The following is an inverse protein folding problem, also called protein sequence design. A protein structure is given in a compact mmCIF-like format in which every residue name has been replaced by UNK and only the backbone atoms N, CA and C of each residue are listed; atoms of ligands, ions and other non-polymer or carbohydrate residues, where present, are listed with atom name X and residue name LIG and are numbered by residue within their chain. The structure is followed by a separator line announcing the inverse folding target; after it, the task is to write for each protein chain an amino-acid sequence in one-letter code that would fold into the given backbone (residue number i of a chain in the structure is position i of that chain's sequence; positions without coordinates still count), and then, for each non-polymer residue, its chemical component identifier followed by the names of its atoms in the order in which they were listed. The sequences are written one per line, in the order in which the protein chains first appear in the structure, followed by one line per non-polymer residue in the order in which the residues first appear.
data_IF_558704452040
#
_entry.id   IF_558704452040
#
_cell.length_a   1.000
_cell.length_b   1.000
_cell.length_c   1.000
_cell.angle_alpha   90.00
_cell.angle_beta   90.00
_cell.angle_gamma   90.00
#
_symmetry.space_group_name_H-M   'P 1'
#
loop_
_entity.id
_entity.type
_entity.pdbx_description
1 polymer ?
#
# COMPACT_ATOMS: atom_id res chain seq x y z
N UNK A 1 15.91 -28.35 -16.99
CA UNK A 1 16.51 -27.03 -16.66
C UNK A 1 17.18 -27.34 -15.40
N UNK A 2 16.17 -27.83 -13.94
CA UNK A 2 16.79 -28.23 -12.35
C UNK A 2 17.94 -28.96 -12.46
N UNK A 3 17.63 -30.09 -13.34
CA UNK A 3 18.89 -30.95 -12.94
C UNK A 3 20.09 -30.48 -13.47
N UNK A 4 19.92 -29.69 -14.53
CA UNK A 4 21.46 -28.92 -14.82
C UNK A 4 21.89 -27.94 -14.15
N UNK A 5 20.66 -27.20 -13.60
CA UNK A 5 21.30 -26.24 -13.14
C UNK A 5 21.55 -26.93 -11.53
N UNK A 6 21.38 -27.84 -11.31
CA UNK A 6 21.86 -28.76 -9.86
C UNK A 6 23.46 -28.94 -10.02
N UNK A 7 23.60 -29.57 -11.39
CA UNK A 7 24.80 -29.76 -11.17
C UNK A 7 25.69 -28.99 -11.68
N UNK A 8 25.02 -27.52 -11.56
CA UNK A 8 26.51 -26.31 -11.13
C UNK A 8 26.27 -25.56 -12.10
N UNK A 9 25.45 -25.69 -13.61
CA UNK A 9 25.57 -25.22 -14.80
C UNK A 9 24.97 -23.43 -14.72
N UNK A 10 25.62 -22.67 -14.96
CA UNK A 10 24.70 -21.12 -14.93
C UNK A 10 23.64 -21.46 -16.27
N UNK A 11 22.52 -21.34 -16.14
CA UNK A 11 21.51 -21.13 -16.93
C UNK A 11 20.75 -19.56 -17.02
N UNK A 12 20.46 -19.60 -18.03
CA UNK A 12 19.56 -18.93 -18.59
C UNK A 12 18.18 -19.32 -19.60
N UNK A 13 16.83 -18.89 -18.61
CA UNK A 13 15.95 -19.40 -19.35
C UNK A 13 15.20 -18.72 -19.43
N UNK A 14 14.38 -18.29 -20.53
CA UNK A 14 13.02 -17.89 -21.06
C UNK A 14 11.80 -18.42 -21.18
N UNK A 15 10.48 -17.96 -20.46
CA UNK A 15 9.57 -18.02 -20.05
C UNK A 15 8.75 -17.08 -20.67
N UNK A 16 7.31 -17.28 -21.05
CA UNK A 16 6.34 -16.57 -21.92
C UNK A 16 5.23 -16.25 -20.28
N UNK A 17 5.52 -15.27 -19.71
CA UNK A 17 4.41 -14.84 -18.63
C UNK A 17 4.02 -13.14 -18.49
N UNK A 18 3.05 -13.11 -17.91
CA UNK A 18 2.39 -11.80 -17.63
C UNK A 18 3.10 -10.77 -16.45
N UNK A 19 3.81 -11.61 -15.41
CA UNK A 19 4.40 -11.08 -14.47
C UNK A 19 5.61 -11.94 -14.13
N UNK A 20 6.06 -11.23 -13.45
CA UNK A 20 7.73 -12.27 -13.01
C UNK A 20 7.15 -13.55 -11.99
N UNK A 21 6.00 -13.18 -11.24
CA UNK A 21 5.67 -13.69 -10.09
C UNK A 21 4.85 -15.35 -10.79
N UNK A 22 4.34 -15.00 -11.53
CA UNK A 22 3.54 -16.15 -12.71
C UNK A 22 4.45 -17.19 -13.33
N UNK A 23 5.91 -16.45 -13.85
CA UNK A 23 6.86 -17.55 -14.13
C UNK A 23 7.28 -18.01 -12.97
N UNK A 24 7.27 -17.93 -11.53
CA UNK A 24 8.09 -18.36 -10.75
C UNK A 24 6.73 -19.44 -10.44
N UNK A 25 5.70 -19.14 -10.04
CA UNK A 25 4.18 -20.25 -10.26
C UNK A 25 4.22 -21.40 -11.01
N UNK A 26 4.78 -21.01 -12.25
CA UNK A 26 4.86 -22.31 -13.36
C UNK A 26 6.32 -23.37 -12.91
N UNK A 27 7.20 -22.79 -12.03
CA UNK A 27 8.43 -23.70 -11.62
C UNK A 27 8.44 -24.57 -10.32
N UNK A 28 7.30 -23.78 -9.94
CA UNK A 28 7.01 -24.25 -8.46
C UNK A 28 6.40 -25.62 -8.51
N UNK A 29 5.55 -25.83 -9.45
CA UNK A 29 4.50 -27.13 -9.52
C UNK A 29 6.11 -28.15 -10.14
N UNK A 30 6.97 -27.85 -10.66
CA UNK A 30 7.82 -29.07 -11.03
C UNK A 30 9.10 -29.10 -9.93
N UNK A 31 9.44 -28.49 -8.90
CA UNK A 31 10.53 -28.25 -8.37
C UNK A 31 10.38 -27.99 -6.45
N UNK A 32 10.73 -29.22 -6.00
CA UNK A 32 10.24 -29.05 -4.70
C UNK A 32 10.72 -27.65 -3.88
N UNK A 33 10.02 -26.59 -3.12
CA UNK A 33 10.49 -25.73 -2.15
C UNK A 33 12.08 -25.27 -1.92
N UNK A 34 12.29 -25.96 -1.45
CA UNK A 34 13.66 -26.26 -0.93
C UNK A 34 14.94 -26.06 -1.94
N UNK A 35 14.77 -26.77 -3.05
CA UNK A 35 15.16 -26.84 -4.27
C UNK A 35 15.15 -25.82 -5.31
N UNK A 36 14.03 -24.60 -5.19
CA UNK A 36 13.45 -23.95 -5.86
C UNK A 36 15.03 -22.11 -5.96
N UNK A 37 15.21 -22.17 -4.92
CA UNK A 37 16.03 -21.12 -4.51
C UNK A 37 17.40 -21.86 -5.07
N UNK A 38 18.15 -22.72 -5.20
CA UNK A 38 19.15 -23.23 -6.26
C UNK A 38 18.74 -23.16 -7.40
N UNK A 39 17.33 -23.51 -7.90
CA UNK A 39 17.56 -23.71 -9.32
C UNK A 39 17.34 -22.38 -9.82
N UNK A 40 16.59 -21.28 -9.00
CA UNK A 40 16.24 -19.92 -9.93
C UNK A 40 16.29 -18.98 -8.33
N UNK A 41 17.07 -18.03 -8.76
CA UNK A 41 17.80 -16.81 -8.03
C UNK A 41 17.27 -15.41 -8.29
N UNK A 42 16.99 -15.39 -9.80
CA UNK A 42 16.82 -13.56 -10.48
C UNK A 42 15.87 -13.84 -11.47
N UNK A 43 14.55 -13.20 -11.79
CA UNK A 43 13.47 -13.14 -12.66
C UNK A 43 13.54 -12.04 -13.30
N UNK A 44 14.03 -12.22 -14.01
CA UNK A 44 13.56 -10.27 -15.30
C UNK A 44 12.80 -10.47 -15.77
N UNK A 45 11.66 -9.63 -15.02
CA UNK A 45 10.65 -8.97 -16.20
C UNK A 45 10.56 -8.09 -17.44
N UNK A 46 10.42 -8.28 -18.50
CA UNK A 46 10.98 -7.75 -19.73
C UNK A 46 9.52 -7.34 -20.13
N UNK A 47 8.80 -5.93 -20.15
CA UNK A 47 7.83 -5.29 -21.24
C UNK A 47 8.22 -4.49 -21.90
N UNK A 48 7.25 -4.39 -23.28
CA UNK A 48 7.72 -3.78 -24.28
C UNK A 48 9.32 -2.93 -24.38
N UNK A 49 10.23 -4.25 -24.25
CA UNK A 49 11.60 -4.28 -24.69
C UNK A 49 11.61 -3.39 -23.85
N UNK A 50 11.72 -3.33 -22.10
CA UNK A 50 12.05 -2.63 -20.91
C UNK A 50 12.30 -3.52 -19.93
N UNK A 51 13.13 -3.70 -19.09
CA UNK A 51 12.85 -4.56 -17.75
C UNK A 51 12.03 -3.68 -16.62
N UNK A 52 10.73 -4.27 -16.55
CA UNK A 52 9.87 -3.55 -16.21
C UNK A 52 9.84 -4.02 -14.73
N UNK A 53 10.71 -5.42 -13.57
CA UNK A 53 10.99 -5.68 -13.01
C UNK A 53 12.14 -6.87 -12.68
N UNK A 54 12.98 -6.55 -11.27
CA UNK A 54 13.57 -7.99 -11.25
C UNK A 54 13.56 -8.54 -9.54
N UNK A 55 13.11 -9.45 -9.72
CA UNK A 55 12.63 -10.14 -8.70
C UNK A 55 13.79 -11.32 -8.51
N UNK A 56 14.26 -11.37 -7.00
CA UNK A 56 15.44 -12.35 -6.12
C UNK A 56 15.06 -12.78 -5.40
N UNK A 57 15.32 -14.43 -5.34
CA UNK A 57 14.66 -15.17 -5.03
C UNK A 57 15.68 -15.49 -3.22
N UNK A 58 15.25 -15.34 -2.02
CA UNK A 58 16.08 -15.90 -0.76
C UNK A 58 15.58 -16.68 0.17
N UNK A 59 15.93 -17.75 0.34
CA UNK A 59 15.73 -18.73 1.51
C UNK A 59 15.91 -18.24 2.76
N UNK A 60 15.18 -18.60 3.61
CA UNK A 60 15.25 -18.00 4.89
C UNK A 60 14.50 -18.99 5.47
N UNK A 61 14.82 -19.03 6.95
CA UNK A 61 14.24 -20.03 8.01
C UNK A 61 13.38 -19.13 9.12
N UNK A 62 12.23 -19.01 8.84
CA UNK A 62 11.10 -17.74 10.07
C UNK A 62 10.12 -18.82 10.16
N UNK A 63 9.54 -17.82 10.64
CA UNK A 63 7.60 -18.17 11.16
C UNK A 63 7.29 -16.81 9.40
N UNK A 64 6.36 -18.02 8.93
CA UNK A 64 5.80 -17.25 8.02
C UNK A 64 4.95 -15.94 8.51
N UNK A 65 4.51 -14.92 7.77
CA UNK A 65 3.87 -13.33 7.84
C UNK A 65 2.52 -14.33 8.16
N UNK A 66 2.24 -14.04 9.24
CA UNK A 66 0.29 -14.06 9.78
C UNK A 66 -0.16 -15.32 10.54
N UNK A 67 1.16 -16.10 11.07
CA UNK A 67 0.87 -17.29 11.77
C UNK A 67 1.78 -17.29 13.36
N UNK A 68 0.96 -17.29 14.33
CA UNK A 68 1.63 -17.78 15.82
C UNK A 68 2.38 -19.16 15.51
N UNK A 69 3.10 -19.79 15.11
CA UNK A 69 3.79 -20.55 15.22
C UNK A 69 5.34 -20.98 16.03
N UNK A 70 5.28 -21.64 16.71
CA UNK A 70 7.00 -22.00 17.46
C UNK A 70 7.60 -22.55 16.46
N UNK A 71 7.37 -22.92 15.40
CA UNK A 71 8.32 -24.01 14.48
C UNK A 71 8.66 -23.20 13.47
N UNK A 72 9.88 -22.80 13.26
CA UNK A 72 10.41 -22.53 12.05
C UNK A 72 10.48 -23.23 10.77
N UNK A 73 9.79 -22.74 9.62
CA UNK A 73 10.14 -23.08 8.57
C UNK A 73 10.68 -22.77 7.46
N UNK A 74 11.29 -23.59 6.60
CA UNK A 74 11.55 -22.72 5.00
C UNK A 74 10.88 -21.90 4.53
N UNK A 75 11.56 -20.84 4.31
CA UNK A 75 10.74 -19.49 3.49
C UNK A 75 11.02 -19.07 2.43
N UNK A 76 10.47 -18.76 1.40
CA UNK A 76 11.28 -18.28 0.06
C UNK A 76 10.58 -16.97 0.67
N UNK A 77 11.17 -15.98 0.48
CA UNK A 77 11.28 -14.25 0.18
C UNK A 77 11.91 -14.10 -1.18
N UNK A 78 10.77 -13.61 -1.69
CA UNK A 78 10.36 -12.96 -3.17
C UNK A 78 10.88 -11.05 -2.68
N UNK A 79 12.26 -10.27 -3.41
CA UNK A 79 12.46 -9.47 -2.91
C UNK A 79 13.21 -8.70 -4.30
N UNK A 80 12.34 -6.88 -4.62
CA UNK A 80 12.46 -6.65 -5.64
C UNK A 80 13.82 -5.40 -5.44
N UNK A 81 14.43 -5.88 -6.69
CA UNK A 81 15.48 -5.04 -6.84
C UNK A 81 15.87 -3.93 -7.98
N UNK A 82 16.05 -2.76 -7.24
CA UNK A 82 16.89 -2.40 -6.52
C UNK A 82 16.43 -2.27 -5.22
N UNK A 83 15.24 -1.97 -5.02
CA UNK A 83 14.56 -1.64 -3.90
C UNK A 83 14.99 -2.59 -2.56
N UNK A 84 15.44 -4.04 -2.88
CA UNK A 84 15.22 -4.69 -1.84
C UNK A 84 13.94 -5.23 -1.02
N UNK A 85 12.87 -4.47 -1.65
CA UNK A 85 11.57 -4.82 -1.01
C UNK A 85 11.01 -6.14 -1.18
N UNK A 86 10.45 -6.80 0.19
CA UNK A 86 9.76 -7.98 -0.01
C UNK A 86 8.56 -7.78 -0.32
N UNK A 87 8.36 -8.27 -1.68
CA UNK A 87 7.04 -8.10 -2.52
C UNK A 87 5.76 -9.70 -1.70
N UNK A 88 6.50 -10.46 -1.88
CA UNK A 88 6.03 -12.19 -1.63
C UNK A 88 6.60 -13.38 -1.08
N UNK A 89 6.21 -14.10 -0.38
CA UNK A 89 6.51 -14.63 0.39
C UNK A 89 6.05 -16.24 0.05
N UNK A 90 6.78 -17.40 -0.36
CA UNK A 90 6.43 -18.31 -0.52
C UNK A 90 6.61 -19.58 0.47
N UNK A 91 6.01 -20.30 0.92
CA UNK A 91 5.97 -21.33 1.57
C UNK A 91 5.08 -22.74 1.75
N UNK A 92 5.36 -23.60 2.28
CA UNK A 92 4.61 -25.26 1.85
C UNK A 92 3.57 -25.33 2.94
N UNK A 93 2.25 -25.53 2.58
CA UNK A 93 1.18 -25.54 3.58
C UNK A 93 1.01 -26.93 3.09
N UNK A 94 1.05 -27.93 3.99
CA UNK A 94 0.72 -29.23 3.77
C UNK A 94 1.55 -29.92 2.32
N UNK A 95 0.92 -30.57 1.74
CA UNK A 95 1.40 -30.92 0.05
C UNK A 95 1.33 -29.80 -0.85
N UNK A 96 0.88 -28.61 -0.11
CA UNK A 96 0.97 -27.30 -1.26
C UNK A 96 1.61 -26.20 -1.27
N UNK A 97 1.76 -25.71 -2.49
CA UNK A 97 3.21 -24.59 -1.93
C UNK A 97 1.75 -22.95 -2.06
N UNK A 98 2.05 -22.58 -1.24
CA UNK A 98 1.20 -21.11 -1.16
C UNK A 98 1.96 -19.98 -1.33
N UNK A 99 1.75 -19.02 -2.16
CA UNK A 99 2.64 -17.55 -2.21
C UNK A 99 1.39 -16.76 -1.98
N UNK A 100 2.19 -16.03 -0.74
CA UNK A 100 1.30 -15.12 -0.12
C UNK A 100 2.25 -13.62 -0.17
N UNK A 101 1.17 -12.40 -1.07
CA UNK A 101 2.02 -11.36 -1.04
C UNK A 101 1.53 -10.77 0.45
N UNK A 102 2.70 -9.92 0.65
CA UNK A 102 3.46 -9.01 1.89
C UNK A 102 3.10 -8.00 1.84
N UNK A 103 2.46 -7.78 0.35
CA UNK A 103 1.99 -6.18 0.39
C UNK A 103 0.50 -6.35 0.65
N UNK A 104 0.37 -6.61 1.85
CA UNK A 104 -0.79 -6.88 2.79
C UNK A 104 -1.05 -6.17 4.04
N UNK A 105 0.47 -6.32 4.73
CA UNK A 105 0.73 -6.37 5.89
C UNK A 105 2.05 -6.13 6.55
N UNK A 106 2.71 -5.26 5.77
CA UNK A 106 4.23 -4.74 5.83
C UNK A 106 4.76 -3.23 5.77
N UNK A 107 3.85 -2.44 5.17
CA UNK A 107 4.01 -1.21 5.21
C UNK A 107 3.12 -1.08 6.42
N UNK A 108 2.20 -1.76 6.57
CA UNK A 108 1.11 -1.39 7.64
C UNK A 108 1.47 -3.03 8.98
N UNK A 109 2.85 -2.86 9.35
CA UNK A 109 3.24 -3.79 9.87
C UNK A 109 2.55 -3.66 11.62
N UNK A 110 1.82 -4.30 11.64
CA UNK A 110 0.64 -4.76 12.77
C UNK A 110 0.02 -5.81 12.48
N UNK A 111 -0.43 -6.38 13.81
CA UNK A 111 -1.55 -7.42 14.31
C UNK A 111 -2.98 -6.51 13.66
N UNK A 112 -3.85 -7.72 13.21
CA UNK A 112 -5.04 -7.04 13.31
C UNK A 112 -5.80 -6.23 14.13
N UNK A 113 -5.30 -6.13 15.24
CA UNK A 113 -5.51 -4.96 16.61
C UNK A 113 -4.95 -3.96 16.30
N UNK A 114 -3.91 -3.89 15.75
CA UNK A 114 -2.40 -2.59 15.39
C UNK A 114 -3.40 -1.82 14.58
N UNK A 115 -3.86 -2.62 13.36
CA UNK A 115 -4.57 -1.58 12.00
C UNK A 115 -5.67 -1.25 13.01
N UNK A 116 -6.54 -1.64 13.77
CA UNK A 116 -7.95 -1.32 14.46
C UNK A 116 -7.31 -0.50 15.39
N UNK A 117 -6.22 -0.09 15.89
CA UNK A 117 -5.66 0.91 16.70
C UNK A 117 -5.10 1.90 16.21
N UNK A 118 -4.77 1.88 14.82
CA UNK A 118 -4.19 2.67 14.09
C UNK A 118 -5.27 3.53 13.45
N UNK A 119 -6.55 3.24 13.50
CA UNK A 119 -7.80 3.71 12.95
C UNK A 119 -8.59 4.26 13.85
N UNK A 120 -8.15 4.05 15.33
CA UNK A 120 -8.82 4.74 16.28
C UNK A 120 -7.84 5.49 16.94
N UNK A 121 -6.82 5.83 16.83
CA UNK A 121 -5.74 7.04 17.14
C UNK A 121 -5.76 7.65 16.15
N UNK A 122 -5.92 7.11 14.72
CA UNK A 122 -6.19 8.54 13.96
C UNK A 122 -7.71 9.27 14.14
N UNK A 123 -8.74 8.47 14.63
CA UNK A 123 -10.24 9.54 14.91
C UNK A 123 -9.69 9.78 16.42
N UNK A 124 -9.04 9.51 17.35
CA UNK A 124 -8.69 10.43 18.49
C UNK A 124 -8.30 11.69 18.34
N UNK A 125 -6.77 11.24 17.44
CA UNK A 125 -5.87 12.46 17.39
C UNK A 125 -6.63 13.37 16.22
N UNK A 126 -7.39 13.32 16.10
CA UNK A 126 -8.42 14.16 14.96
C UNK A 126 -9.53 14.57 15.97
N UNK A 127 -9.87 14.04 16.78
CA UNK A 127 -11.25 14.52 17.55
C UNK A 127 -10.80 16.10 18.34
N UNK A 128 -9.63 15.34 19.13
CA UNK A 128 -8.47 15.84 20.19
C UNK A 128 -8.01 17.65 19.12
N UNK A 129 -6.96 16.81 18.35
CA UNK A 129 -6.38 18.35 17.92
C UNK A 129 -7.37 19.08 16.69
N UNK A 130 -8.37 18.76 16.53
CA UNK A 130 -9.13 18.87 15.40
C UNK A 130 -7.91 19.15 13.75
N UNK A 131 -6.80 18.13 14.04
CA UNK A 131 -6.45 18.22 12.82
C UNK A 131 -6.44 16.82 11.87
N UNK A 132 -6.42 17.14 10.67
CA UNK A 132 -6.72 15.43 9.73
C UNK A 132 -5.44 14.86 10.11
N UNK A 133 -5.27 13.83 10.63
CA UNK A 133 -3.90 12.87 10.33
C UNK A 133 -4.14 12.11 8.94
N UNK A 134 -3.29 11.74 8.17
CA UNK A 134 -3.44 11.10 7.22
C UNK A 134 -3.24 9.95 7.28
N UNK A 135 -2.13 9.34 8.53
CA UNK A 135 -1.63 8.22 8.50
C UNK A 135 -1.37 7.83 9.72
N UNK A 136 -1.35 6.97 10.86
CA UNK A 136 -0.77 6.47 11.82
C UNK A 136 -0.13 4.93 12.17
N UNK A 137 0.86 5.00 12.81
CA UNK A 137 1.71 3.63 12.39
C UNK A 137 2.17 3.10 13.78
N UNK A 138 1.82 2.35 14.73
CA UNK A 138 2.68 1.95 15.86
C UNK A 138 4.15 1.46 15.40
N UNK A 139 4.99 1.01 16.29
CA UNK A 139 6.44 0.99 16.60
C UNK A 139 6.51 0.21 17.57
N UNK A 140 6.02 0.17 18.45
CA UNK A 140 5.51 -0.39 19.86
C UNK A 140 4.55 -0.72 20.38
N UNK A 141 3.99 -1.10 21.51
CA UNK A 141 2.40 -1.32 22.24
C UNK A 141 2.51 0.06 22.55
N UNK A 142 3.39 0.46 23.03
CA UNK A 142 3.50 2.19 23.54
C UNK A 142 4.31 2.97 23.11
N UNK A 143 4.61 2.86 21.81
CA UNK A 143 4.90 4.55 20.98
C UNK A 143 4.19 4.22 20.01
N UNK A 144 3.66 5.63 19.42
CA UNK A 144 3.36 5.53 17.47
C UNK A 144 4.24 6.84 16.73
N UNK A 145 4.38 6.27 15.92
CA UNK A 145 4.44 7.48 14.82
C UNK A 145 2.97 8.32 14.08
N UNK A 146 2.88 9.37 13.92
CA UNK A 146 1.52 10.20 13.58
C UNK A 146 2.18 10.29 11.76
N UNK A 147 1.45 10.96 10.91
CA UNK A 147 2.15 11.50 9.63
C UNK A 147 0.70 12.19 9.23
N UNK A 148 1.15 13.29 9.71
CA UNK A 148 0.44 14.70 9.14
C UNK A 148 0.97 15.40 7.98
N UNK A 149 -0.11 16.27 7.52
CA UNK A 149 0.64 17.23 6.63
C UNK A 149 1.33 18.45 7.63
N UNK A 150 2.16 19.17 6.69
CA UNK A 150 3.59 19.71 7.01
C UNK A 150 2.89 21.25 7.70
N UNK A 151 2.22 21.78 7.16
CA UNK A 151 1.05 22.96 7.56
C UNK A 151 0.76 22.26 8.89
N UNK A 152 0.16 21.36 9.60
CA UNK A 152 -0.28 21.20 10.66
C UNK A 152 0.85 20.36 11.98
N UNK A 153 1.99 20.17 11.54
CA UNK A 153 3.28 19.88 12.83
C UNK A 153 3.56 21.15 13.55
N UNK A 154 2.80 22.16 13.23
CA UNK A 154 3.53 23.14 14.90
C UNK A 154 2.21 23.04 15.12
N UNK A 155 1.62 23.54 14.75
CA UNK A 155 0.03 23.32 15.80
C UNK A 155 -0.20 21.95 16.20
N UNK A 156 0.47 20.93 16.23
CA UNK A 156 0.07 19.85 16.99
C UNK A 156 1.03 19.60 17.85
N UNK A 157 2.14 20.27 17.84
CA UNK A 157 3.33 20.08 19.24
C UNK A 157 2.89 20.89 19.87
N UNK A 158 2.28 22.20 19.11
CA UNK A 158 2.42 23.73 20.11
C UNK A 158 3.09 24.46 21.21
N UNK A 159 3.46 25.46 21.44
CA UNK A 159 4.77 25.96 21.92
C UNK A 159 5.27 25.26 23.10
N UNK A 160 6.34 25.22 22.66
CA UNK A 160 7.43 24.02 24.04
C UNK A 160 7.31 22.72 23.96
N UNK A 161 6.42 22.51 22.91
CA UNK A 161 5.62 20.90 22.61
C UNK A 161 4.69 20.54 24.16
N UNK A 162 3.94 21.38 24.04
CA UNK A 162 2.69 21.39 25.39
C UNK A 162 1.67 20.42 24.61
N UNK A 163 1.17 20.95 23.61
CA UNK A 163 0.65 20.17 22.83
C UNK A 163 0.31 18.49 22.08
N UNK A 164 1.67 18.45 22.33
CA UNK A 164 2.04 17.09 21.68
C UNK A 164 2.26 16.44 23.48
N UNK A 165 2.32 16.76 24.24
CA UNK A 165 2.75 16.16 25.73
C UNK A 165 1.21 15.93 26.59
N UNK A 166 0.10 16.95 26.08
CA UNK A 166 -1.14 16.60 26.72
C UNK A 166 -1.83 15.47 25.90
N UNK A 167 -1.58 15.51 24.20
CA UNK A 167 -1.97 14.41 23.58
C UNK A 167 -1.44 13.02 23.69
N UNK A 168 0.02 12.91 24.28
CA UNK A 168 0.83 11.77 24.95
C UNK A 168 -0.17 11.38 26.17
N UNK A 169 -0.65 12.36 27.24
CA UNK A 169 -1.09 12.04 27.88
C UNK A 169 -2.94 11.45 27.93
N UNK A 170 -3.20 12.06 27.31
CA UNK A 170 -4.61 11.85 27.06
C UNK A 170 -4.93 10.07 25.83
N UNK A 171 -3.79 9.87 24.98
CA UNK A 171 -4.18 8.59 24.88
C UNK A 171 -2.56 7.49 25.43
N UNK A 172 -2.16 8.27 26.21
CA UNK A 172 -1.28 6.83 26.96
C UNK A 172 -0.41 6.27 26.24
N UNK A 173 0.48 6.90 25.61
CA UNK A 173 1.54 6.53 24.19
C UNK A 173 2.22 7.60 24.34
N UNK A 174 3.51 7.02 24.10
CA UNK A 174 4.51 8.01 23.14
C UNK A 174 4.10 8.74 21.53
N UNK A 175 3.98 9.52 21.51
CA UNK A 175 3.91 10.10 20.14
C UNK A 175 5.09 11.01 18.86
N UNK A 176 5.43 10.39 17.82
CA UNK A 176 6.31 10.71 16.71
C UNK A 176 5.50 11.53 15.74
N UNK A 177 5.75 12.68 15.77
CA UNK A 177 5.00 13.48 14.25
C UNK A 177 5.65 13.87 13.52
N UNK A 178 5.66 13.22 12.17
CA UNK A 178 6.56 13.41 10.89
C UNK A 178 5.50 13.82 9.79
N UNK A 179 6.38 13.96 8.95
CA UNK A 179 5.85 14.86 7.84
C UNK A 179 5.45 13.56 6.54
N UNK A 180 4.18 13.83 6.48
CA UNK A 180 3.36 13.09 5.09
C UNK A 180 4.53 13.30 4.09
N UNK A 181 5.72 13.88 3.79
CA UNK A 181 6.77 13.61 2.68
C UNK A 181 7.79 12.99 2.88
N UNK A 182 7.67 12.37 4.30
CA UNK A 182 8.63 11.47 4.71
C UNK A 182 8.14 10.06 4.49
N UNK A 183 7.03 9.93 3.74
CA UNK A 183 6.65 8.44 3.65
C UNK A 183 7.22 8.23 1.94
N UNK A 184 7.31 6.68 2.07
CA UNK A 184 7.54 6.34 0.77
C UNK A 184 6.76 6.58 -0.18
N UNK A 185 7.09 6.78 -1.82
CA UNK A 185 6.46 7.66 -2.63
C UNK A 185 5.01 6.75 -3.26
N UNK A 186 5.34 5.34 -2.89
CA UNK A 186 4.32 4.22 -2.91
C UNK A 186 2.39 5.11 -2.12
N UNK A 187 3.37 4.96 -1.17
CA UNK A 187 1.73 5.05 0.26
C UNK A 187 1.22 6.53 0.03
N UNK A 188 2.35 7.57 -0.72
CA UNK A 188 1.71 9.00 -0.64
C UNK A 188 0.82 8.93 -1.65
N UNK A 189 1.28 8.22 -2.54
CA UNK A 189 -0.25 7.54 -3.79
C UNK A 189 -1.14 7.21 -3.13
N UNK A 190 -1.04 6.37 -2.65
CA UNK A 190 -2.49 5.62 -1.64
C UNK A 190 -3.01 6.56 -1.00
N UNK A 191 -2.56 7.44 -0.14
CA UNK A 191 -2.96 8.26 0.70
C UNK A 191 -3.79 9.38 0.23
N UNK A 192 -3.61 10.07 -1.60
CA UNK A 192 -3.90 11.28 -1.91
C UNK A 192 -5.13 10.46 -2.82
N UNK A 193 -5.06 9.69 -3.27
CA UNK A 193 -6.01 9.11 -3.71
C UNK A 193 -7.24 8.74 -3.07
N UNK A 194 -7.32 8.42 -1.59
CA UNK A 194 -8.11 8.35 -0.60
C UNK A 194 -8.78 9.29 -0.07
N UNK A 195 -8.17 10.68 -0.11
CA UNK A 195 -8.76 12.05 -0.15
C UNK A 195 -9.82 12.30 -1.62
N UNK A 196 -9.46 12.59 -2.08
CA UNK A 196 -10.36 12.71 -3.80
C UNK A 196 -11.30 11.66 -3.66
N UNK A 197 -11.56 10.39 -2.95
CA UNK A 197 -12.61 9.38 -2.76
C UNK A 197 -13.94 10.01 -2.11
N UNK A 198 -13.65 10.92 -1.24
CA UNK A 198 -14.54 11.84 -0.38
C UNK A 198 -15.03 12.98 -0.62
N UNK A 199 -14.72 13.81 -2.04
CA UNK A 199 -15.81 13.71 -2.43
C UNK A 199 -16.92 13.67 -3.65
N UNK A 200 -17.30 13.17 -3.20
CA UNK A 200 -19.40 13.17 -3.93
C UNK A 200 -19.77 14.37 -4.57
N UNK A 201 -19.79 14.17 -5.54
CA UNK A 201 -20.08 15.55 -6.26
C UNK A 201 -21.80 15.90 -6.29
N UNK A 202 -22.50 14.80 -6.06
CA UNK A 202 -24.02 14.48 -5.87
C UNK A 202 -24.43 15.34 -4.42
N UNK A 203 -23.97 15.82 -3.47
CA UNK A 203 -23.82 16.30 -2.07
C UNK A 203 -24.62 17.83 -2.89
N UNK A 204 -24.22 18.38 -3.77
CA UNK A 204 -24.45 19.58 -4.23
C UNK A 204 -25.99 19.35 -4.75
N UNK A 205 -26.10 18.37 -5.39
CA UNK A 205 -27.72 18.52 -6.29
C UNK A 205 -28.66 18.05 -5.50
N UNK A 206 -29.15 17.39 -4.13
CA UNK A 206 -30.32 17.24 -3.73
C UNK A 206 -30.54 18.46 -2.32
N UNK A 207 -29.81 19.56 -2.40
CA UNK A 207 -30.51 20.58 -1.88
C UNK A 207 -31.83 20.93 -2.30
N UNK A 208 -33.30 20.38 -2.25
CA UNK A 208 -34.45 20.52 -2.60
C UNK A 208 -34.54 22.07 -1.82
N UNK A 209 -35.08 22.56 -2.48
CA UNK A 209 -35.51 24.34 -2.27
C UNK A 209 -35.10 25.22 -2.93
N UNK A 210 -35.77 25.89 -4.25
CA UNK A 210 -36.74 27.21 -4.51
C UNK A 210 -36.83 27.19 -6.08
N UNK A 211 -37.96 27.09 -5.98
CA UNK A 211 -39.04 27.55 -7.65
C UNK A 211 -38.35 28.99 -7.63
N UNK A 212 -38.00 30.00 -7.97
CA UNK A 212 -38.16 31.21 -8.69
C UNK A 212 -38.65 31.71 -9.75
N UNK A 213 -40.00 30.62 -9.89
CA UNK A 213 -40.80 31.85 -11.00
C UNK A 213 -40.41 33.39 -11.35
N UNK A 214 -39.63 33.75 -12.33
CA UNK A 214 -39.52 34.53 -12.56
C UNK A 214 -39.66 34.91 -14.38
N UNK A 215 -41.06 35.12 -14.09
CA UNK A 215 -41.46 35.67 -15.48
C UNK A 215 -41.33 36.91 -15.50
N UNK A 216 -40.42 37.36 -16.77
CA UNK A 216 -39.95 38.61 -17.10
C UNK A 216 -39.90 38.41 -18.37
N UNK A 217 -41.19 39.30 -19.61
CA UNK A 217 -41.16 39.12 -20.91
C UNK A 217 -39.98 39.35 -21.55
N UNK A 218 -39.51 39.49 -22.64
CA UNK A 218 -38.89 40.04 -23.76
C UNK A 218 -38.66 39.22 -25.07
N UNK A 219 -39.44 39.75 -25.92
CA UNK A 219 -39.67 39.05 -27.37
C UNK A 219 -38.30 38.69 -28.04
N UNK A 220 -38.33 37.67 -28.52
CA UNK A 220 -37.79 37.00 -29.88
C UNK A 220 -38.28 37.14 -30.76
N UNK A 221 -37.87 38.70 -31.45
CA UNK A 221 -38.02 38.81 -33.23
C UNK A 221 -37.73 37.87 -34.04
N UNK A 222 -38.19 37.73 -34.82
CA UNK A 222 -38.69 36.61 -35.56
C UNK A 222 -37.68 37.06 -36.71
N UNK A 223 -36.50 36.64 -37.28
CA UNK A 223 -36.06 37.12 -38.61
C UNK A 223 -35.82 35.73 -39.25
N UNK A 224 -36.38 35.76 -40.33
CA UNK A 224 -36.33 34.58 -41.28
C UNK A 224 -35.12 34.27 -41.90
N UNK A 225 -35.12 32.53 -42.39
CA UNK A 225 -34.49 32.11 -43.39
C UNK A 225 -34.70 32.53 -44.37
N UNK A 226 -33.63 33.50 -45.46
CA UNK A 226 -33.81 33.40 -46.87
C UNK A 226 -32.56 32.68 -47.84
N UNK A 227 -33.09 31.26 -48.36
CA UNK A 227 -32.66 30.98 -48.98
C UNK A 227 -32.06 31.22 -50.04
N UNK A 228 -30.76 31.22 -51.04
CA UNK A 228 -30.74 31.67 -52.36
C UNK A 228 -30.02 30.31 -53.19
N UNK A 229 -30.34 29.56 -53.59
CA UNK A 229 -30.36 29.44 -54.82
C UNK A 229 -29.20 29.77 -55.43
#
# INVERSE_FOLDING_TARGET
FGDVRLAGVGLLGVTHANSGLQAIQRLVGKVELGLISQVLDTVIHVEKGKIHQVLELKMVVRAPTGMESDLSRPVIEIREFPSNRLTHEMFAFGSEIAVVPVNGSNEEGGNPAWKLASEELKREATRLTGIIVKHAKFVTDSAAVIYIDDSAIGSMIGPGGEGIRRLEQDLGLKLDVHSIQELPRGLRKKLQKSSESNFDPSSWTNRSGRNWEYNSGKSKRSKGRKGRR
#
